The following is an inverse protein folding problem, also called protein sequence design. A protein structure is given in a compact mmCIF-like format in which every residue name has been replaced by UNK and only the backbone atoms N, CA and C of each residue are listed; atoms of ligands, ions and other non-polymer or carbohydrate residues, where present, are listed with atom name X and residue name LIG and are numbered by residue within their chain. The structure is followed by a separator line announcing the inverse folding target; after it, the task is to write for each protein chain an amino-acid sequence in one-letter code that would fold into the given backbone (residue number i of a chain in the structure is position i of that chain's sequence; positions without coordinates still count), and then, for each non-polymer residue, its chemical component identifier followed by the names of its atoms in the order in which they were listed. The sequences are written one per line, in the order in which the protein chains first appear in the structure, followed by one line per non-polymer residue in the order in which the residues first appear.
data_IF_997316369235
#
_entry.id   IF_997316369235
#
_cell.length_a   1.000
_cell.length_b   1.000
_cell.length_c   1.000
_cell.angle_alpha   90.00
_cell.angle_beta   90.00
_cell.angle_gamma   90.00
#
_symmetry.space_group_name_H-M   'P 1'
#
loop_
_entity.id
_entity.type
_entity.pdbx_description
1 polymer ?
#
# COMPACT_ATOMS: atom_id res chain seq x y z
N UNK A 1 -9.32 -2.56 -5.30
CA UNK A 1 -8.16 -2.47 -4.85
C UNK A 1 -8.18 -2.88 -3.58
N UNK A 2 -6.66 -2.67 -2.56
CA UNK A 2 -6.55 -3.21 -1.23
C UNK A 2 -4.96 -2.17 -0.86
N UNK A 3 -5.20 -2.21 0.42
CA UNK A 3 -3.89 -1.57 0.88
C UNK A 3 -2.63 -0.07 0.06
N UNK A 4 -4.30 0.60 -0.49
CA UNK A 4 -2.89 1.80 -1.65
C UNK A 4 -3.27 2.97 -0.96
N UNK A 5 -2.58 3.68 -1.96
CA UNK A 5 -2.90 5.13 -1.68
C UNK A 5 -4.04 5.57 -2.60
N UNK A 6 -5.19 5.74 -2.25
CA UNK A 6 -6.45 5.77 -2.72
C UNK A 6 -7.01 7.64 -2.82
N UNK A 7 -6.69 8.43 -1.36
CA UNK A 7 -6.72 9.63 -1.49
C UNK A 7 -5.81 10.41 -0.99
N UNK A 8 -5.82 11.78 -1.31
CA UNK A 8 -4.52 12.56 -0.19
C UNK A 8 -4.34 12.23 0.99
N UNK A 9 -3.01 12.27 1.42
CA UNK A 9 -2.58 12.11 2.45
C UNK A 9 -2.02 12.85 3.21
N UNK A 10 -1.78 13.17 4.56
CA UNK A 10 -1.14 13.98 5.66
C UNK A 10 -0.30 13.32 6.33
N UNK A 11 1.08 13.78 6.95
CA UNK A 11 1.85 13.24 7.98
C UNK A 11 0.86 12.98 9.13
N UNK A 12 -0.01 13.42 9.79
CA UNK A 12 -0.72 13.64 10.65
C UNK A 12 -1.64 12.36 10.94
N UNK A 13 -2.13 11.70 9.57
CA UNK A 13 -2.56 10.68 9.44
C UNK A 13 -1.74 9.48 9.24
N UNK A 14 -0.77 9.62 9.01
CA UNK A 14 0.11 8.62 8.68
C UNK A 14 0.46 7.67 9.87
N UNK A 15 0.60 6.61 10.45
CA UNK A 15 1.26 6.06 11.65
C UNK A 15 2.40 6.89 11.83
N UNK A 16 2.60 6.80 13.30
CA UNK A 16 3.81 7.41 14.38
C UNK A 16 4.67 6.79 13.19
N UNK A 17 5.15 5.11 13.41
CA UNK A 17 6.60 4.80 12.98
C UNK A 17 6.77 4.64 11.56
N UNK A 18 5.34 4.70 11.17
CA UNK A 18 6.12 4.86 9.25
C UNK A 18 6.48 6.16 9.18
N UNK A 19 5.77 7.37 9.91
CA UNK A 19 5.88 8.39 9.06
C UNK A 19 7.34 8.90 9.91
N UNK A 20 8.03 8.35 10.84
CA UNK A 20 9.46 8.27 11.05
C UNK A 20 10.38 7.61 10.00
N UNK A 21 9.86 6.59 9.38
CA UNK A 21 11.18 6.01 8.29
C UNK A 21 10.88 6.31 7.31
N UNK A 22 9.33 6.69 6.57
CA UNK A 22 9.15 7.43 5.61
C UNK A 22 10.15 9.07 5.14
N UNK A 23 10.39 9.50 6.44
CA UNK A 23 10.27 10.72 6.76
C UNK A 23 12.12 10.79 6.17
N UNK A 24 12.46 9.73 6.96
CA UNK A 24 13.93 9.20 6.61
C UNK A 24 14.41 8.94 5.14
N UNK A 25 13.20 7.84 4.98
CA UNK A 25 14.12 7.79 2.72
C UNK A 25 13.64 8.76 2.20
N UNK A 26 12.90 10.20 2.52
CA UNK A 26 13.04 11.18 1.71
C UNK A 26 14.06 11.88 1.84
N UNK A 27 14.88 11.96 3.12
CA UNK A 27 16.01 12.64 3.71
C UNK A 27 17.31 12.57 2.40
N UNK A 28 18.14 12.56 2.82
CA UNK A 28 19.77 12.33 2.08
C UNK A 28 19.94 10.75 2.54
N UNK A 29 19.99 10.66 3.63
CA UNK A 29 19.77 9.38 4.36
C UNK A 29 19.30 8.30 3.60
N UNK A 30 18.48 8.60 3.15
CA UNK A 30 17.30 7.99 2.52
C UNK A 30 17.99 7.18 1.00
N UNK A 31 18.98 7.62 0.61
CA UNK A 31 20.25 6.64 -0.25
C UNK A 31 20.89 5.90 0.02
N UNK A 32 21.52 5.63 1.46
CA UNK A 32 22.38 4.55 1.91
C UNK A 32 21.10 3.77 2.60
N UNK A 33 20.50 4.18 3.43
CA UNK A 33 19.54 3.42 3.73
C UNK A 33 18.50 2.45 2.80
N UNK A 34 18.40 2.47 1.88
CA UNK A 34 17.49 1.74 0.94
C UNK A 34 18.64 1.29 -0.12
N UNK A 35 19.28 1.76 -0.54
CA UNK A 35 20.35 1.47 -1.72
C UNK A 35 21.54 0.60 -1.04
N UNK A 36 22.04 0.60 0.14
CA UNK A 36 23.39 0.25 0.36
C UNK A 36 22.65 -0.75 1.29
N UNK A 37 21.69 -0.28 2.36
CA UNK A 37 21.44 -1.20 3.15
C UNK A 37 20.32 -2.01 3.24
N UNK A 38 19.84 -1.86 2.19
CA UNK A 38 18.50 -2.62 1.61
C UNK A 38 17.07 -2.37 2.89
N UNK A 39 17.14 -1.30 3.07
CA UNK A 39 15.67 -1.34 4.50
C UNK A 39 14.50 -1.17 4.40
N UNK A 40 13.80 -0.87 3.30
CA UNK A 40 13.08 -0.62 2.86
C UNK A 40 12.69 -2.58 2.60
N UNK A 41 13.14 -3.39 1.95
CA UNK A 41 12.55 -4.59 1.61
C UNK A 41 13.24 -5.11 3.17
N UNK A 42 14.00 -5.30 4.09
CA UNK A 42 14.69 -6.26 5.22
C UNK A 42 13.38 -5.68 6.04
N UNK A 43 13.15 -4.11 6.23
CA UNK A 43 12.54 -4.06 8.21
C UNK A 43 11.14 -3.40 7.49
N UNK A 44 10.69 -3.40 6.50
CA UNK A 44 9.15 -3.03 5.95
C UNK A 44 8.70 -4.44 5.33
N UNK A 45 8.75 -4.30 4.20
CA UNK A 45 8.02 -5.43 3.39
C UNK A 45 8.62 -6.75 4.03
N UNK A 46 9.64 -7.79 4.69
CA UNK A 46 9.53 -9.04 5.37
C UNK A 46 8.95 -9.41 6.52
N UNK A 47 9.18 -7.87 7.49
CA UNK A 47 8.46 -7.50 8.57
C UNK A 47 6.76 -7.92 8.77
N UNK A 48 6.19 -7.09 7.93
CA UNK A 48 5.21 -6.82 7.60
C UNK A 48 4.23 -7.66 8.15
N UNK A 49 4.23 -8.78 7.31
CA UNK A 49 2.71 -9.80 7.24
C UNK A 49 2.39 -10.24 9.01
N UNK A 50 1.29 -10.54 9.46
CA UNK A 50 1.33 -10.46 10.86
C UNK A 50 1.55 -12.53 10.82
N UNK A 51 1.50 -13.15 10.06
CA UNK A 51 2.29 -14.20 10.09
C UNK A 51 3.48 -14.20 9.31
N UNK A 52 4.33 -15.14 9.94
CA UNK A 52 5.83 -14.85 9.37
C UNK A 52 5.90 -15.32 8.10
N UNK A 53 6.85 -14.83 7.00
CA UNK A 53 6.92 -15.20 6.24
C UNK A 53 8.10 -16.43 5.96
N UNK A 54 7.69 -17.77 4.87
CA UNK A 54 9.38 -18.40 4.83
C UNK A 54 10.54 -18.27 4.57
N UNK A 55 11.50 -18.87 4.62
CA UNK A 55 12.84 -17.99 3.55
C UNK A 55 12.82 -18.25 2.45
N UNK A 56 12.03 -19.43 1.60
CA UNK A 56 11.92 -19.23 0.22
C UNK A 56 11.44 -18.11 0.15
N UNK A 57 9.97 -17.74 0.56
CA UNK A 57 9.33 -16.82 0.12
C UNK A 57 9.69 -15.17 0.76
N UNK A 58 11.07 -14.75 1.76
CA UNK A 58 11.72 -13.86 1.83
C UNK A 58 12.67 -13.82 0.68
N UNK A 59 13.53 -15.11 0.10
CA UNK A 59 14.46 -14.67 -0.44
C UNK A 59 13.81 -14.71 -2.09
N UNK A 60 12.65 -14.92 -2.42
CA UNK A 60 12.01 -14.18 -3.41
C UNK A 60 11.61 -13.16 -3.83
N UNK A 61 11.14 -12.56 -2.51
CA UNK A 61 11.11 -10.85 -2.32
C UNK A 61 12.64 -10.48 -2.23
N UNK A 62 13.59 -10.59 -1.88
CA UNK A 62 15.31 -10.43 -1.94
C UNK A 62 15.96 -11.01 -3.15
N UNK A 63 14.93 -11.77 -4.44
CA UNK A 63 15.71 -12.05 -5.43
C UNK A 63 16.09 -10.72 -6.47
N UNK A 64 15.27 -9.37 -6.66
CA UNK A 64 15.14 -8.47 -7.26
C UNK A 64 16.34 -7.55 -6.51
N UNK A 65 16.46 -7.61 -5.36
CA UNK A 65 17.46 -5.99 -4.76
C UNK A 65 18.37 -6.80 -4.12
N UNK A 66 19.06 -7.91 -4.84
CA UNK A 66 20.28 -8.09 -3.68
C UNK A 66 21.22 -7.78 -4.02
N UNK A 67 21.53 -6.87 -5.73
CA UNK A 67 22.77 -6.26 -5.84
C UNK A 67 22.05 -4.53 -5.40
N UNK A 68 23.33 -3.84 -4.34
CA UNK A 68 23.31 -2.82 -3.88
C UNK A 68 23.21 -1.53 -5.32
N UNK A 69 22.77 -0.16 -4.86
CA UNK A 69 22.92 0.93 -5.56
C UNK A 69 21.33 0.33 -6.28
N UNK A 70 21.51 0.83 -7.42
CA UNK A 70 20.52 1.37 -8.72
C UNK A 70 19.55 0.17 -8.84
N UNK A 71 19.24 -1.20 -8.80
CA UNK A 71 18.63 -2.46 -8.71
C UNK A 71 17.63 -1.56 -8.01
N UNK A 72 17.65 -1.44 -6.42
CA UNK A 72 17.27 -0.98 -5.27
C UNK A 72 16.44 0.43 -5.32
N UNK A 73 16.38 1.14 -6.41
CA UNK A 73 16.23 2.51 -6.34
C UNK A 73 14.69 2.80 -6.63
N UNK A 74 13.77 1.45 -7.61
CA UNK A 74 12.59 1.65 -6.68
C UNK A 74 12.03 1.69 -5.53
N UNK A 75 12.17 0.80 -4.79
CA UNK A 75 12.17 0.68 -3.69
C UNK A 75 12.05 2.18 -2.60
N UNK A 76 13.49 2.96 -3.10
CA UNK A 76 13.48 4.57 -2.58
C UNK A 76 12.57 5.39 -3.12
N UNK A 77 12.52 5.03 -4.83
CA UNK A 77 11.76 6.50 -5.32
C UNK A 77 10.06 6.56 -4.91
N UNK A 78 9.37 5.23 -4.72
CA UNK A 78 8.26 4.62 -4.79
C UNK A 78 7.91 5.54 -3.05
N UNK A 79 8.35 5.26 -2.24
CA UNK A 79 8.29 6.01 -0.61
C UNK A 79 8.32 7.67 -0.84
N UNK A 80 9.34 8.32 -1.31
CA UNK A 80 9.23 9.78 -1.73
C UNK A 80 8.09 9.63 -2.97
N UNK A 81 7.44 9.35 -3.55
CA UNK A 81 6.76 9.77 -4.26
C UNK A 81 5.11 9.43 -3.88
N UNK A 82 4.91 8.96 -2.71
CA UNK A 82 3.72 9.20 -1.48
C UNK A 82 3.36 10.69 -1.34
N UNK A 83 2.37 11.63 -1.69
CA UNK A 83 1.71 12.77 -1.70
C UNK A 83 1.54 12.84 -0.55
N UNK A 84 2.35 12.80 0.61
CA UNK A 84 2.32 14.00 2.02
C UNK A 84 1.78 15.43 1.88
N UNK A 85 0.87 16.32 2.26
CA UNK A 85 0.70 17.66 2.87
C UNK A 85 0.81 18.03 1.54
N UNK A 86 0.38 17.80 -0.01
CA UNK A 86 0.27 18.14 -1.00
C UNK A 86 1.75 18.13 -1.83
N UNK A 87 2.82 16.96 -1.05
CA UNK A 87 3.50 17.01 -1.81
C UNK A 87 4.37 15.90 -2.29
N UNK A 88 4.57 15.24 -3.31
CA UNK A 88 5.02 16.09 -4.52
C UNK A 88 3.41 16.36 -5.16
N UNK A 89 3.57 17.74 -5.73
CA UNK A 89 2.14 18.54 -6.37
C UNK A 89 1.65 17.49 -7.15
N UNK A 90 2.37 17.20 -8.54
CA UNK A 90 1.78 16.70 -9.33
C UNK A 90 1.23 15.22 -8.66
N UNK A 91 1.56 14.31 -7.94
CA UNK A 91 1.01 13.12 -7.46
C UNK A 91 0.11 13.27 -6.52
N UNK A 92 0.17 14.51 -5.74
CA UNK A 92 -1.23 14.97 -4.81
C UNK A 92 -2.03 15.10 -6.09
N UNK A 93 -1.90 15.67 -7.03
CA UNK A 93 -3.31 16.82 -7.51
C UNK A 93 -3.89 15.38 -8.54
N UNK A 94 -3.01 14.31 -9.24
CA UNK A 94 -3.35 12.67 -9.60
C UNK A 94 -4.19 11.96 -8.64
N UNK A 95 -3.64 12.06 -7.25
CA UNK A 95 -4.62 10.63 -6.63
C UNK A 95 -6.01 11.73 -5.99
N UNK A 96 -6.08 13.27 -6.14
CA UNK A 96 -7.03 13.78 -6.00
C UNK A 96 -7.96 13.60 -6.97
N UNK A 97 -7.48 13.43 -8.62
CA UNK A 97 -8.37 13.54 -9.49
C UNK A 97 -8.95 12.10 -9.71
N UNK A 98 -7.81 11.31 -9.41
CA UNK A 98 -8.96 10.03 -9.33
C UNK A 98 -9.54 9.47 -8.08
N UNK A 99 -9.58 10.06 -6.95
CA UNK A 99 -10.32 10.02 -5.42
C UNK A 99 -11.67 10.23 -5.86
N UNK A 100 -12.06 11.50 -6.53
CA UNK A 100 -12.89 12.50 -7.16
C UNK A 100 -13.66 11.52 -8.58
N UNK A 101 -12.66 11.01 -9.15
CA UNK A 101 -13.33 10.40 -9.85
C UNK A 101 -14.08 9.00 -9.73
N UNK A 102 -13.06 7.86 -8.97
CA UNK A 102 -13.55 6.85 -7.92
C UNK A 102 -14.81 7.24 -7.15
N UNK A 103 -15.10 8.15 -6.33
CA UNK A 103 -16.43 8.57 -5.79
C UNK A 103 -17.32 8.87 -6.83
N UNK A 104 -17.42 9.13 -8.07
CA UNK A 104 -18.61 9.84 -8.59
C UNK A 104 -18.95 8.25 -9.67
N UNK A 105 -17.96 7.44 -9.84
CA UNK A 105 -18.26 6.49 -11.18
C UNK A 105 -18.91 5.17 -10.37
N UNK A 106 -19.56 5.26 -11.45
CA UNK A 106 -20.81 3.95 -11.18
C UNK A 106 -20.15 2.90 -11.80
N UNK A 107 -18.63 2.73 -12.12
CA UNK A 107 -17.88 1.44 -12.20
C UNK A 107 -18.04 0.69 -11.19
N UNK A 108 -18.17 -0.32 -10.79
CA UNK A 108 -18.19 -1.59 -9.99
C UNK A 108 -17.18 -1.71 -9.26
N UNK A 109 -16.83 -1.24 -7.87
CA UNK A 109 -15.54 -1.59 -7.39
C UNK A 109 -15.35 -2.57 -6.32
N UNK A 110 -14.24 -3.55 -6.15
CA UNK A 110 -14.41 -4.29 -4.81
C UNK A 110 -12.53 -3.27 -3.76
N UNK A 111 -13.41 -3.68 -2.82
CA UNK A 111 -12.48 -2.44 -1.55
C UNK A 111 -11.98 -4.15 -0.87
N UNK A 112 -11.20 -4.49 -0.55
CA UNK A 112 -10.79 -5.65 0.31
C UNK A 112 -9.97 -4.80 1.19
N UNK A 113 -10.19 -4.56 2.15
CA UNK A 113 -10.70 -4.35 3.81
C UNK A 113 -9.43 -5.43 4.16
N UNK A 114 -8.25 -4.51 5.05
CA UNK A 114 -7.38 -5.51 5.47
C UNK A 114 -7.61 -4.90 7.12
N UNK A 115 -7.54 -6.23 7.85
CA UNK A 115 -7.62 -5.68 9.62
C UNK A 115 -6.61 -6.64 10.07
N UNK A 116 -5.55 -5.79 10.91
CA UNK A 116 -5.40 -4.38 11.14
C UNK A 116 -5.64 -3.54 10.15
N UNK A 117 -4.82 -3.69 8.66
CA UNK A 117 -4.67 -2.95 7.89
C UNK A 117 -3.37 -2.05 8.19
N UNK A 118 -2.68 -1.26 7.68
CA UNK A 118 -1.63 0.06 7.86
C UNK A 118 -2.17 1.29 6.51
N UNK A 119 -2.50 1.36 5.50
CA UNK A 119 -2.83 2.37 4.76
C UNK A 119 -3.99 3.15 4.81
N UNK A 120 -5.42 1.87 4.19
CA UNK A 120 -6.82 2.15 4.43
C UNK A 120 -7.27 2.09 5.88
N UNK A 121 -7.19 2.82 7.07
CA UNK A 121 -7.05 2.63 8.08
C UNK A 121 -7.94 3.78 8.62
N UNK A 122 -8.85 4.31 9.61
CA UNK A 122 -9.15 5.69 10.02
C UNK A 122 -9.97 6.26 8.83
N UNK A 123 -9.16 7.48 8.59
CA UNK A 123 -10.33 8.52 7.72
C UNK A 123 -9.86 8.17 6.32
N UNK A 124 -8.67 7.61 5.87
CA UNK A 124 -8.77 7.03 4.25
C UNK A 124 -9.79 5.53 4.05
N UNK A 125 -10.18 5.14 5.07
CA UNK A 125 -11.12 3.92 5.11
C UNK A 125 -12.30 4.43 4.61
N UNK A 126 -12.88 5.33 5.68
CA UNK A 126 -13.79 5.96 5.42
C UNK A 126 -14.29 6.99 4.47
N UNK A 127 -13.38 7.32 4.19
CA UNK A 127 -13.51 8.12 2.81
C UNK A 127 -13.71 7.06 1.54
N UNK A 128 -12.59 6.12 1.33
CA UNK A 128 -12.90 4.78 0.38
C UNK A 128 -14.36 4.50 0.32
N UNK A 129 -14.94 4.28 1.92
CA UNK A 129 -16.23 3.72 1.87
C UNK A 129 -17.42 4.73 1.51
N UNK A 130 -17.22 5.78 1.32
CA UNK A 130 -18.02 6.52 0.99
C UNK A 130 -18.02 6.54 -0.94
N UNK A 131 -17.13 6.06 -1.98
CA UNK A 131 -17.84 5.49 -2.84
C UNK A 131 -18.86 4.89 -3.62
N UNK A 132 -19.48 5.33 -4.56
CA UNK A 132 -20.35 4.90 -5.16
C UNK A 132 -20.23 3.42 -5.67
N UNK A 133 -20.98 2.55 -5.68
CA UNK A 133 -21.02 1.26 -6.00
C UNK A 133 -19.61 0.51 -5.69
N UNK A 134 -19.80 0.67 -4.61
CA UNK A 134 -18.49 -0.15 -3.81
C UNK A 134 -19.02 -0.92 -2.98
N UNK A 135 -18.46 -2.69 -3.43
CA UNK A 135 -18.67 -3.73 -2.85
C UNK A 135 -17.05 -3.74 -1.25
N UNK A 136 -17.39 -4.31 -0.38
CA UNK A 136 -16.15 -4.36 1.12
C UNK A 136 -16.34 -5.93 1.10
N UNK A 137 -14.87 -6.29 1.40
CA UNK A 137 -14.91 -7.79 1.96
C UNK A 137 -13.69 -7.25 2.76
N UNK A 138 -13.91 -8.06 4.37
CA UNK A 138 -12.77 -8.02 5.20
C UNK A 138 -11.77 -9.26 5.25
N UNK A 139 -10.45 -8.90 5.22
CA UNK A 139 -9.65 -10.21 5.08
C UNK A 139 -8.52 -9.48 6.71
N UNK A 140 -8.23 -10.54 7.14
CA UNK A 140 -7.28 -10.72 8.25
C UNK A 140 -5.14 -10.30 7.71
N UNK A 141 -5.10 -9.19 8.19
CA UNK A 141 -3.60 -8.88 7.95
C UNK A 141 -3.38 -7.40 7.82
N UNK A 142 -1.96 -6.85 7.58
CA UNK A 142 -1.62 -5.59 7.54
C UNK A 142 -1.15 -4.92 6.38
N UNK A 143 -0.18 -4.69 5.69
CA UNK A 143 -0.02 -3.67 4.08
C UNK A 143 0.19 -4.12 3.19
N UNK A 144 0.99 -5.86 3.60
CA UNK A 144 1.24 -6.95 2.61
C UNK A 144 -0.04 -7.93 2.93
N UNK A 145 -1.50 -7.62 2.71
CA UNK A 145 -2.15 -8.87 2.95
C UNK A 145 -2.16 -9.63 1.72
N UNK A 146 -1.98 -9.97 1.07
CA UNK A 146 -1.44 -11.00 0.19
C UNK A 146 -0.67 -12.54 0.86
N UNK A 147 0.06 -12.08 1.43
CA UNK A 147 0.83 -13.28 2.27
C UNK A 147 -0.09 -13.43 3.29
N UNK A 148 -0.96 -12.63 3.96
CA UNK A 148 -1.71 -13.05 5.34
C UNK A 148 -2.83 -14.08 4.88
N UNK A 149 -3.92 -13.24 3.45
CA UNK A 149 -4.98 -13.50 3.23
C UNK A 149 -5.80 -13.85 1.99
N UNK A 150 -4.30 -14.97 0.92
CA UNK A 150 -4.64 -14.91 -0.61
C UNK A 150 -5.45 -15.57 -0.73
N UNK A 151 -5.89 -16.79 0.00
CA UNK A 151 -7.04 -17.72 -0.06
C UNK A 151 -8.44 -16.63 -0.52
N UNK A 152 -8.42 -16.39 0.84
CA UNK A 152 -9.88 -15.25 1.01
C UNK A 152 -10.32 -14.03 -0.14
N UNK A 153 -8.92 -13.31 -0.25
CA UNK A 153 -8.69 -12.22 -1.49
C UNK A 153 -9.00 -13.02 -2.25
N UNK A 154 -8.37 -13.99 -3.13
CA UNK A 154 -8.82 -15.24 -4.10
C UNK A 154 -10.64 -15.02 -4.14
N UNK A 155 -11.23 -15.89 -2.91
CA UNK A 155 -12.45 -15.83 -3.27
C UNK A 155 -13.51 -14.81 -2.90
N UNK A 156 -12.63 -13.58 -2.49
CA UNK A 156 -13.67 -12.81 -3.03
C UNK A 156 -13.75 -11.67 -3.86
N UNK A 157 -12.44 -11.49 -4.74
CA UNK A 157 -12.39 -11.48 -6.47
C UNK A 157 -13.03 -12.47 -6.86
N UNK A 158 -13.13 -13.74 -6.90
CA UNK A 158 -14.10 -14.51 -7.74
C UNK A 158 -15.35 -14.41 -7.39
N UNK A 159 -15.82 -14.06 -6.29
CA UNK A 159 -17.15 -13.61 -6.22
C UNK A 159 -17.69 -12.51 -6.74
N UNK A 160 -16.78 -11.33 -6.53
CA UNK A 160 -17.43 -10.14 -6.95
C UNK A 160 -17.34 -10.13 -8.32
N UNK A 161 -16.45 -10.78 -8.94
CA UNK A 161 -16.31 -10.93 -11.06
C UNK A 161 -18.07 -11.76 -11.35
N UNK A 162 -18.52 -12.65 -10.38
CA UNK A 162 -19.34 -13.58 -10.70
C UNK A 162 -20.40 -12.98 -10.76
N UNK A 163 -20.51 -11.60 -10.25
CA UNK A 163 -21.93 -10.88 -9.48
C UNK A 163 -21.96 -9.30 -10.89
N UNK A 164 -20.93 -9.45 -11.30
CA UNK A 164 -20.68 -8.61 -12.83
C UNK A 164 -21.28 -9.04 -14.07
N UNK A 165 -21.38 -10.62 -13.89
CA UNK A 165 -22.11 -11.08 -15.01
C UNK A 165 -23.18 -11.33 -14.62
N UNK A 166 -24.03 -11.57 -14.10
CA UNK A 166 -25.96 -11.37 -14.13
C UNK A 166 -26.20 -10.18 -14.04
#
# INVERSE_FOLDING_TARGET
FMEGVTVPLSWDQWPEIGTKIFKLFRSDAGEELVLEKNVFVERILLTDPLKPMNDEVKENYRKPFKKSGEDRRPTLSWPRNIPFDGEPSNVYEEINLNAEFHKNSLIPKLFINAEPGFLLVGTQRDEVRTWNNLTEITVSGNHFIQEDSPEEISEGIKKFLSNLKS
#
